data_IF_166628741407
#
_entry.id   IF_166628741407
#
_cell.length_a   1.000
_cell.length_b   1.000
_cell.length_c   1.000
_cell.angle_alpha   90.00
_cell.angle_beta   90.00
_cell.angle_gamma   90.00
#
_symmetry.space_group_name_H-M   'P 1'
#
loop_
_entity.id
_entity.type
_entity.pdbx_description
1 polymer ?
#
# COMPACT_ATOMS: atom_id res chain seq x y z
N UNK A 1 8.83 13.48 -19.44
CA UNK A 1 9.06 13.24 -18.06
C UNK A 1 9.01 11.82 -18.03
N UNK A 2 10.19 11.60 -17.26
CA UNK A 2 10.65 10.07 -16.81
C UNK A 2 9.57 9.16 -15.80
N UNK A 3 8.87 8.60 -15.96
CA UNK A 3 8.38 7.43 -15.59
C UNK A 3 9.21 6.73 -15.20
N UNK A 4 9.60 6.00 -13.74
CA UNK A 4 10.49 5.14 -12.90
C UNK A 4 11.48 6.10 -12.46
N UNK A 5 11.58 7.05 -12.18
CA UNK A 5 12.27 7.72 -11.42
C UNK A 5 11.59 8.62 -10.51
N UNK A 6 9.86 8.30 -10.04
CA UNK A 6 9.47 8.90 -8.97
C UNK A 6 9.02 7.94 -8.29
N UNK A 7 7.95 7.36 -7.19
CA UNK A 7 7.48 6.27 -6.77
C UNK A 7 6.21 6.91 -5.41
N UNK A 8 5.97 5.97 -4.85
CA UNK A 8 4.73 6.40 -3.65
C UNK A 8 5.67 5.48 -2.92
N UNK A 9 5.45 6.41 -1.47
CA UNK A 9 5.72 5.57 -0.35
C UNK A 9 4.81 5.95 0.53
N UNK A 10 3.84 4.45 1.68
CA UNK A 10 3.04 4.58 2.36
C UNK A 10 2.93 4.40 3.15
N UNK A 11 3.12 4.62 4.99
CA UNK A 11 3.94 4.35 6.32
C UNK A 11 2.21 4.20 6.73
N UNK A 12 2.76 2.43 6.74
CA UNK A 12 1.47 1.59 7.15
C UNK A 12 1.65 1.02 8.64
N UNK A 13 2.43 1.65 9.51
CA UNK A 13 2.83 0.52 10.78
C UNK A 13 2.41 0.65 11.89
N UNK A 14 0.49 1.60 11.53
CA UNK A 14 0.21 1.14 13.28
C UNK A 14 -0.91 0.74 12.93
N UNK A 15 -1.69 -0.01 13.92
CA UNK A 15 -2.97 -1.40 13.54
C UNK A 15 -4.43 0.07 13.51
N UNK A 16 -5.39 -0.98 12.98
CA UNK A 16 -6.87 -0.42 13.25
C UNK A 16 -7.59 -0.46 14.61
N UNK A 17 -6.58 -0.90 15.41
CA UNK A 17 -7.31 -1.38 16.68
C UNK A 17 -8.04 -0.20 17.66
N UNK A 18 -7.35 0.97 17.60
CA UNK A 18 -8.01 2.32 18.36
C UNK A 18 -9.01 2.90 17.59
N UNK A 19 -9.47 2.57 15.85
CA UNK A 19 -10.11 3.08 15.25
C UNK A 19 -11.50 1.75 15.14
N UNK A 20 -11.67 0.67 15.57
CA UNK A 20 -12.45 -0.42 15.94
C UNK A 20 -12.82 0.11 17.33
N UNK A 21 -14.49 0.33 17.26
CA UNK A 21 -15.05 -0.43 18.57
C UNK A 21 -15.00 -1.83 19.01
N UNK A 22 -15.35 -2.40 20.22
CA UNK A 22 -14.74 -3.94 20.99
C UNK A 22 -15.47 -4.71 20.30
N UNK A 23 -16.50 -4.87 19.50
CA UNK A 23 -17.62 -5.94 18.43
C UNK A 23 -17.41 -6.69 17.69
N UNK A 24 -15.86 -6.36 17.28
CA UNK A 24 -15.13 -7.60 16.11
C UNK A 24 -13.78 -7.66 16.30
N UNK A 25 -13.33 -7.82 17.68
CA UNK A 25 -12.21 -8.47 17.99
C UNK A 25 -11.92 -10.04 17.54
N UNK A 26 -11.60 -10.68 16.53
CA UNK A 26 -10.77 -11.36 16.59
C UNK A 26 -9.87 -11.17 16.64
N UNK A 27 -9.17 -11.50 18.15
CA UNK A 27 -8.13 -11.23 19.06
C UNK A 27 -6.74 -11.80 18.39
N UNK A 28 -6.42 -12.50 17.50
CA UNK A 28 -5.59 -12.77 16.97
C UNK A 28 -5.16 -11.40 15.20
N UNK A 29 -6.19 -11.42 14.69
CA UNK A 29 -6.26 -10.50 13.34
C UNK A 29 -5.62 -9.29 13.85
N UNK A 30 -4.48 -8.65 13.65
CA UNK A 30 -3.93 -7.48 13.52
C UNK A 30 -4.16 -6.95 12.14
N UNK A 31 -5.43 -6.28 12.21
CA UNK A 31 -5.78 -5.43 10.78
C UNK A 31 -4.84 -4.34 10.40
N UNK A 32 -4.57 -3.21 9.79
CA UNK A 32 -4.07 -2.46 9.44
C UNK A 32 -5.17 -1.54 8.94
N UNK A 33 -4.16 -0.26 9.22
CA UNK A 33 -5.32 0.80 8.54
C UNK A 33 -5.70 0.82 7.03
N UNK A 34 -4.98 0.49 6.36
CA UNK A 34 -4.81 0.13 4.80
C UNK A 34 -6.03 -0.12 4.97
N UNK A 35 -6.75 -1.07 5.06
CA UNK A 35 -7.40 -2.39 5.49
C UNK A 35 -8.85 -2.11 5.54
N UNK A 36 -9.24 -1.08 6.63
CA UNK A 36 -10.21 -0.38 6.92
C UNK A 36 -11.00 0.61 5.38
N UNK A 37 -12.16 0.24 5.34
CA UNK A 37 -13.01 0.73 4.29
C UNK A 37 -13.19 2.11 3.81
N UNK A 38 -12.73 2.88 2.84
CA UNK A 38 -12.74 4.23 3.17
C UNK A 38 -14.52 4.70 2.49
N UNK A 39 -14.87 4.04 1.65
CA UNK A 39 -16.53 4.08 1.27
C UNK A 39 -17.18 2.55 1.93
N UNK A 40 -18.62 3.22 2.78
CA UNK A 40 -19.34 1.69 3.21
C UNK A 40 -20.33 1.20 1.95
N UNK A 41 -20.10 2.16 0.52
CA UNK A 41 -21.05 1.50 -0.37
C UNK A 41 -20.43 0.59 -1.03
N UNK A 42 -19.04 0.95 -1.19
CA UNK A 42 -18.61 0.29 -2.42
C UNK A 42 -17.59 -0.66 -1.20
N UNK A 43 -17.41 -0.22 0.16
CA UNK A 43 -16.19 -1.29 0.34
C UNK A 43 -15.03 -1.53 0.11
N UNK A 44 -14.90 -0.16 -0.54
CA UNK A 44 -13.23 0.18 -0.97
C UNK A 44 -12.21 0.77 0.03
N UNK A 45 -11.21 -0.80 0.24
CA UNK A 45 -10.55 -0.56 1.14
C UNK A 45 -9.22 0.92 0.97
N UNK A 46 -8.60 1.29 2.32
CA UNK A 46 -7.66 2.36 1.73
C UNK A 46 -6.25 2.35 0.93
N UNK A 47 -5.99 0.83 0.81
CA UNK A 47 -5.12 0.28 0.08
C UNK A 47 -5.42 -0.05 -1.29
N UNK A 48 -6.92 -0.36 -1.53
CA UNK A 48 -7.71 -0.71 -3.01
C UNK A 48 -7.72 0.83 -3.60
N UNK A 49 -8.03 1.78 -3.11
CA UNK A 49 -7.86 3.30 -3.29
C UNK A 49 -6.84 3.90 -3.98
N UNK A 50 -5.78 3.77 -2.85
CA UNK A 50 -4.56 3.85 -3.31
C UNK A 50 -3.77 3.09 -4.59
N UNK A 51 -3.75 1.77 -4.88
CA UNK A 51 -3.58 1.32 -6.25
C UNK A 51 -4.33 1.89 -7.34
N UNK A 52 -5.35 1.64 -7.06
CA UNK A 52 -5.96 2.62 -8.34
C UNK A 52 -5.76 4.20 -8.69
N UNK A 53 -5.49 4.83 -7.70
CA UNK A 53 -5.09 6.27 -8.27
C UNK A 53 -3.98 5.95 -9.10
N UNK A 54 -3.09 4.87 -8.11
CA UNK A 54 -1.46 5.04 -8.99
C UNK A 54 -1.69 4.20 -10.18
N UNK A 55 -2.69 3.44 -10.72
CA UNK A 55 -2.51 3.17 -11.90
C UNK A 55 -3.09 3.72 -13.06
N UNK A 56 -4.35 4.26 -12.45
CA UNK A 56 -4.94 5.80 -12.79
C UNK A 56 -3.57 6.95 -13.30
N UNK A 57 -3.08 7.35 -12.45
CA UNK A 57 -2.03 8.03 -13.18
C UNK A 57 -0.68 7.17 -13.98
N UNK A 58 -0.48 6.60 -13.32
CA UNK A 58 0.21 5.61 -14.54
C UNK A 58 0.21 5.65 -15.80
N UNK A 59 -1.38 5.62 -16.17
CA UNK A 59 -2.41 5.08 -17.47
C UNK A 59 -2.53 6.65 -18.17
N UNK A 60 -2.78 7.68 -17.15
CA UNK A 60 -2.52 9.28 -18.07
C UNK A 60 -1.23 9.90 -18.26
N UNK A 61 -0.08 9.37 -18.04
CA UNK A 61 1.56 9.26 -18.09
C UNK A 61 1.36 8.99 -19.56
N UNK A 62 1.14 7.26 -19.47
CA UNK A 62 1.51 6.89 -21.04
C UNK A 62 0.42 7.40 -22.09
N UNK A 63 -0.67 8.29 -21.50
CA UNK A 63 -1.84 8.83 -22.79
C UNK A 63 -1.35 9.85 -23.16
N UNK A 64 -1.05 10.45 -21.99
CA UNK A 64 -0.53 12.04 -22.38
C UNK A 64 0.63 12.48 -23.08
N UNK A 65 1.95 11.78 -22.90
CA UNK A 65 3.34 11.59 -23.07
C UNK A 65 3.36 11.37 -25.31
N UNK A 66 2.37 11.96 -25.67
CA UNK A 66 3.66 11.74 -27.05
C UNK A 66 3.53 10.90 -28.23
N UNK A 67 3.67 9.76 -27.14
CA UNK A 67 4.17 8.06 -27.86
C UNK A 67 3.01 7.67 -28.85
N UNK A 68 3.47 7.88 -29.53
CA UNK A 68 2.41 7.45 -30.78
C UNK A 68 1.79 5.84 -30.27
N UNK A 69 0.65 5.84 -30.16
CA UNK A 69 -0.52 5.06 -30.51
C UNK A 69 0.63 4.03 -31.55
N UNK A 70 0.67 2.65 -31.21
CA UNK A 70 1.46 1.56 -32.31
C UNK A 70 2.31 1.00 -31.68
N UNK A 71 2.51 1.04 -30.15
CA UNK A 71 3.23 -0.15 -29.60
C UNK A 71 2.32 -1.09 -29.36
N UNK A 72 2.16 -2.31 -30.01
CA UNK A 72 1.52 -3.78 -29.37
C UNK A 72 2.73 -4.17 -28.48
N UNK A 73 3.03 -3.15 -27.10
CA UNK A 73 3.68 -4.28 -26.01
C UNK A 73 2.71 -4.18 -25.07
N UNK A 74 2.41 -5.41 -24.51
CA UNK A 74 1.90 -5.56 -23.25
C UNK A 74 1.88 -5.15 -22.36
N UNK A 75 0.96 -4.83 -21.56
CA UNK A 75 0.64 -4.00 -20.36
C UNK A 75 1.33 -4.14 -19.46
N UNK A 76 2.24 -5.45 -18.99
CA UNK A 76 3.59 -5.68 -18.71
C UNK A 76 4.90 -4.98 -18.69
N UNK A 77 5.10 -4.09 -20.20
CA UNK A 77 6.02 -3.73 -20.41
C UNK A 77 6.27 -2.04 -19.98
N UNK A 78 5.10 -1.84 -19.40
CA UNK A 78 4.86 -0.07 -19.21
C UNK A 78 5.88 -0.13 -17.68
N UNK A 79 6.87 1.13 -17.44
CA UNK A 79 7.05 1.20 -16.26
C UNK A 79 6.23 1.90 -15.04
N UNK A 80 5.52 0.93 -14.85
CA UNK A 80 4.00 1.55 -13.27
C UNK A 80 4.87 2.22 -12.65
N UNK A 81 4.60 2.63 -11.86
CA UNK A 81 4.62 3.48 -10.56
C UNK A 81 5.10 2.84 -9.40
N UNK A 82 6.33 2.76 -9.09
CA UNK A 82 6.46 2.15 -7.99
C UNK A 82 6.19 2.41 -6.65
N UNK A 83 5.25 1.69 -5.78
CA UNK A 83 4.59 1.46 -4.17
C UNK A 83 5.77 1.01 -3.05
N UNK A 84 6.11 1.62 -2.46
CA UNK A 84 6.85 1.22 -1.32
C UNK A 84 5.87 1.26 -0.04
N UNK A 85 5.74 0.40 1.00
CA UNK A 85 4.59 0.01 1.90
C UNK A 85 5.41 -0.20 3.00
N UNK A 86 5.55 0.75 4.16
CA UNK A 86 6.50 0.61 4.98
C UNK A 86 5.65 0.22 5.58
N UNK A 87 5.70 -0.90 6.49
CA UNK A 87 5.34 -1.75 8.00
C UNK A 87 5.71 -1.96 9.30
N UNK A 88 5.68 -2.35 10.13
CA UNK A 88 5.84 -3.11 11.29
C UNK A 88 5.56 -4.38 11.37
N UNK A 89 6.49 -5.25 12.58
CA UNK A 89 6.18 -6.62 11.93
C UNK A 89 4.70 -6.82 12.52
N UNK A 90 3.90 -6.12 13.31
CA UNK A 90 2.73 -6.43 13.69
C UNK A 90 2.08 -6.23 12.46
N UNK A 91 2.29 -5.49 11.59
CA UNK A 91 0.87 -5.17 10.10
C UNK A 91 1.53 -5.83 8.81
N UNK A 92 3.07 -6.63 8.59
CA UNK A 92 3.41 -6.80 7.81
C UNK A 92 2.78 -7.64 6.98
N UNK A 93 2.46 -8.37 7.84
CA UNK A 93 2.03 -10.00 7.36
C UNK A 93 0.24 -9.76 7.10
N UNK A 94 -0.58 -9.27 7.68
CA UNK A 94 -1.65 -8.70 7.35
C UNK A 94 -2.12 -7.47 6.22
N UNK A 95 -0.87 -7.04 6.05
CA UNK A 95 -0.98 -6.10 4.31
C UNK A 95 -0.57 -7.07 3.50
N UNK A 96 0.51 -7.89 3.52
CA UNK A 96 0.77 -8.89 2.80
C UNK A 96 -0.01 -10.27 2.42
N UNK A 97 -0.88 -10.57 3.60
CA UNK A 97 -2.04 -11.33 2.95
C UNK A 97 -3.12 -11.07 2.21
N UNK A 98 -3.50 -9.53 2.75
CA UNK A 98 -4.60 -8.51 1.82
C UNK A 98 -3.97 -8.17 0.72
N UNK A 99 -2.45 -7.92 0.61
CA UNK A 99 -2.73 -8.06 -1.03
C UNK A 99 -2.80 -9.32 -2.02
N UNK A 100 -2.18 -10.50 -1.46
CA UNK A 100 -2.08 -12.09 -2.30
C UNK A 100 -3.65 -11.76 -2.17
N UNK A 101 -5.11 -11.57 -1.11
CA UNK A 101 -6.05 -12.27 -1.34
C UNK A 101 -6.49 -11.13 -2.50
N UNK A 102 -6.14 -9.92 -2.94
CA UNK A 102 -7.32 -9.13 -3.43
C UNK A 102 -6.12 -9.24 -5.06
N UNK A 103 -5.03 -10.10 -5.02
CA UNK A 103 -4.24 -10.09 -6.29
C UNK A 103 -3.61 -8.60 -7.00
N UNK A 104 -3.05 -7.76 -5.51
CA UNK A 104 -2.47 -7.09 -5.89
C UNK A 104 -3.05 -5.40 -6.44
N UNK A 105 -4.88 -5.70 -6.55
CA UNK A 105 -5.81 -5.23 -6.85
C UNK A 105 -5.50 -4.68 -8.14
N UNK A 106 -4.99 -5.61 -8.85
CA UNK A 106 -4.53 -5.65 -10.40
C UNK A 106 -3.05 -4.73 -10.71
N UNK A 107 -2.59 -4.39 -9.69
CA UNK A 107 -1.02 -3.84 -9.85
C UNK A 107 -0.03 -5.28 -9.63
N UNK A 108 0.95 -4.96 -10.76
CA UNK A 108 2.49 -5.88 -11.00
C UNK A 108 2.75 -5.95 -9.39
N UNK A 109 3.30 -6.95 -9.30
CA UNK A 109 3.98 -7.55 -7.57
C UNK A 109 5.09 -6.80 -7.25
N UNK A 110 5.96 -7.02 -8.47
CA UNK A 110 6.97 -6.12 -8.78
C UNK A 110 7.49 -4.98 -8.53
N UNK A 111 6.29 -4.29 -9.00
CA UNK A 111 5.98 -3.12 -8.33
C UNK A 111 6.11 -2.65 -7.23
N UNK A 112 5.23 -3.38 -6.39
CA UNK A 112 4.96 -3.06 -4.90
C UNK A 112 6.15 -3.58 -3.94
N UNK A 113 6.68 -3.12 -2.95
CA UNK A 113 7.77 -3.64 -2.57
C UNK A 113 7.24 -3.04 -0.87
N UNK A 114 6.76 -4.56 -0.20
CA UNK A 114 6.78 -3.96 1.33
C UNK A 114 8.19 -4.30 2.33
N UNK A 115 8.01 -3.08 3.01
CA UNK A 115 9.46 -2.89 3.38
C UNK A 115 9.11 -3.06 5.54
N UNK A 116 9.36 -4.15 5.89
CA UNK A 116 9.74 -4.58 7.49
C UNK A 116 10.85 -3.34 8.05
N UNK A 117 10.41 -2.18 8.87
CA UNK A 117 11.72 -1.77 9.10
C UNK A 117 12.33 -1.07 9.64
N UNK A 118 10.95 -1.43 10.92
CA UNK A 118 10.95 -0.64 12.23
C UNK A 118 11.63 -1.36 13.37
N UNK A 119 13.08 -1.39 13.47
CA UNK A 119 13.39 -1.49 14.87
C UNK A 119 13.20 -0.46 15.81
N UNK A 120 12.13 -0.97 16.78
CA UNK A 120 11.24 0.11 17.50
C UNK A 120 13.06 0.35 18.17
N UNK A 121 12.46 1.84 18.70
CA UNK A 121 13.61 2.42 19.04
C UNK A 121 13.28 2.43 21.18
N UNK A 122 14.20 2.27 21.67
CA UNK A 122 13.77 2.31 22.90
C UNK A 122 13.11 3.21 23.38
N UNK A 123 12.12 2.78 24.18
CA UNK A 123 11.13 3.64 25.13
C UNK A 123 11.50 4.10 26.37
N UNK A 124 12.19 5.09 26.52
CA UNK A 124 12.62 5.33 27.97
C UNK A 124 11.31 5.63 29.01
N UNK A 125 11.27 4.71 30.28
CA UNK A 125 10.33 4.77 31.12
C UNK A 125 10.54 5.99 32.00
N UNK A 126 11.95 6.90 31.99
CA UNK A 126 11.67 8.24 32.98
C UNK A 126 12.41 9.26 31.99
N UNK A 127 12.30 10.56 32.57
CA UNK A 127 13.44 11.94 32.21
C UNK A 127 14.69 11.51 32.80
N UNK A 128 14.82 10.39 33.35
CA UNK A 128 16.38 10.21 33.65
C UNK A 128 17.15 9.55 32.70
N UNK A 129 16.50 8.61 31.58
CA UNK A 129 17.09 7.55 30.10
C UNK A 129 17.35 6.26 30.63
N UNK A 130 16.12 5.85 31.69
CA UNK A 130 16.02 4.49 32.35
C UNK A 130 14.62 3.79 31.53
#
# INVERSE_FOLDING_TARGET
>A
KELGKVGFCIVATESANDLLCDSKQDENAKMSRLQLPMDLETDTSYLQYFIEYILAVSDKYMHGSGGSSETSGSRSDYPSLPLCIMTSNETHEAIQDFLDKHDNFGMDSKCITLVCRQYGVPAFSDSSGR
#
